data_IF_497795002171
#
_entry.id   IF_497795002171
#
_cell.length_a   1.000
_cell.length_b   1.000
_cell.length_c   1.000
_cell.angle_alpha   90.00
_cell.angle_beta   90.00
_cell.angle_gamma   90.00
#
_symmetry.space_group_name_H-M   'P 1'
#
loop_
_entity.id
_entity.type
_entity.pdbx_description
1 polymer ?
#
# COMPACT_ATOMS: atom_id res chain seq x y z
N UNK A 1 4.26 10.80 -6.12
CA UNK A 1 3.89 9.88 -5.14
C UNK A 1 3.45 8.53 -5.60
N UNK A 2 4.55 7.71 -5.05
CA UNK A 2 4.52 5.88 -5.60
C UNK A 2 3.28 5.48 -5.54
N UNK A 3 2.23 4.16 -6.38
CA UNK A 3 1.68 3.80 -6.15
C UNK A 3 1.86 2.59 -5.90
N UNK A 4 0.91 1.92 -4.91
CA UNK A 4 1.29 0.92 -4.46
C UNK A 4 0.12 -0.10 -4.62
N UNK A 5 0.03 -1.12 -4.53
CA UNK A 5 -0.70 -2.55 -4.27
C UNK A 5 -0.73 -3.09 -2.52
N UNK A 6 -1.16 -2.85 -1.69
CA UNK A 6 -1.02 -3.33 -0.26
C UNK A 6 -2.27 -4.56 -0.21
N UNK A 7 -2.00 -5.70 0.03
CA UNK A 7 -2.94 -6.93 0.92
C UNK A 7 -2.53 -6.71 1.78
N UNK A 8 -3.91 -7.14 2.87
CA UNK A 8 -3.81 -6.78 4.20
C UNK A 8 -4.80 -8.57 5.06
N UNK A 9 -4.08 -8.79 5.86
CA UNK A 9 -4.42 -9.72 6.49
C UNK A 9 -6.03 -10.24 7.19
N UNK A 10 -6.26 -8.73 7.60
CA UNK A 10 -7.88 -8.62 8.22
C UNK A 10 -8.44 -7.69 7.71
N UNK A 11 -10.00 -6.82 7.68
CA UNK A 11 -10.72 -6.07 8.25
C UNK A 11 -10.11 -5.13 9.11
N UNK A 12 -9.45 -5.29 10.21
CA UNK A 12 -9.15 -4.50 11.12
C UNK A 12 -7.44 -3.85 10.66
N UNK A 13 -6.72 -4.71 9.84
CA UNK A 13 -5.94 -4.23 9.45
C UNK A 13 -6.01 -3.48 8.24
N UNK A 14 -7.04 -3.60 7.43
CA UNK A 14 -7.28 -2.82 6.66
C UNK A 14 -7.89 -1.51 6.22
N UNK A 15 -8.86 -1.42 7.66
CA UNK A 15 -9.60 -0.05 8.06
C UNK A 15 -8.34 0.83 8.48
N UNK A 16 -7.47 0.64 9.57
CA UNK A 16 -6.25 0.94 9.66
C UNK A 16 -5.77 1.67 9.02
N UNK A 17 -4.81 1.11 7.82
CA UNK A 17 -3.99 1.03 7.02
C UNK A 17 -4.98 2.00 5.85
N UNK A 18 -5.98 1.76 5.53
CA UNK A 18 -6.74 2.94 4.61
C UNK A 18 -6.40 4.30 5.25
N UNK A 19 -7.23 4.57 6.55
CA UNK A 19 -7.52 6.00 7.35
C UNK A 19 -6.00 5.78 7.69
N UNK A 20 -4.85 5.57 7.47
CA UNK A 20 -3.57 6.08 7.75
C UNK A 20 -3.20 7.19 6.24
N UNK A 21 -3.40 6.01 5.09
CA UNK A 21 -3.18 6.83 3.68
C UNK A 21 -4.11 7.96 3.75
N UNK A 22 -5.30 7.88 3.72
CA UNK A 22 -6.46 9.41 3.52
C UNK A 22 -5.46 10.26 4.97
N UNK A 23 -5.56 9.71 5.97
CA UNK A 23 -5.12 10.98 7.05
C UNK A 23 -3.65 11.47 6.45
N UNK A 24 -2.43 11.26 6.13
CA UNK A 24 -1.43 11.53 5.81
C UNK A 24 -1.71 12.11 3.86
N UNK A 25 -2.86 12.08 3.68
CA UNK A 25 -2.95 13.02 2.02
C UNK A 25 -3.03 11.69 1.11
N UNK A 26 -2.51 11.04 0.97
CA UNK A 26 -2.78 9.72 0.30
C UNK A 26 -3.79 9.24 -0.46
N UNK A 27 -4.06 9.04 -1.44
CA UNK A 27 -5.44 8.27 -2.56
C UNK A 27 -5.51 7.23 -2.55
N UNK A 28 -6.47 6.55 -2.50
CA UNK A 28 -6.99 5.30 -2.86
C UNK A 28 -7.41 5.75 -4.27
N UNK A 29 -6.30 4.57 -4.50
CA UNK A 29 -6.40 4.42 -6.57
C UNK A 29 -8.03 3.47 -6.59
N UNK A 30 -7.67 1.99 -5.75
CA UNK A 30 -8.66 0.98 -5.96
C UNK A 30 -8.61 0.21 -4.47
N UNK A 31 -9.75 0.06 -4.47
CA UNK A 31 -10.20 -0.72 -2.97
C UNK A 31 -11.18 -2.35 -3.49
N UNK A 32 -10.13 -3.44 -3.03
CA UNK A 32 -10.64 -4.32 -2.94
C UNK A 32 -11.60 -4.97 -2.08
N UNK A 33 -12.01 -4.29 -0.94
CA UNK A 33 -12.88 -4.63 0.03
C UNK A 33 -12.32 -5.76 1.15
N UNK A 34 -12.00 -5.03 2.19
CA UNK A 34 -11.51 -6.33 3.31
C UNK A 34 -10.24 -7.01 3.24
N UNK A 35 -9.81 -7.18 1.90
CA UNK A 35 -8.37 -7.21 1.31
C UNK A 35 -7.30 -6.53 1.05
N UNK A 36 -7.54 -5.27 0.75
CA UNK A 36 -6.63 -4.69 0.35
C UNK A 36 -6.68 -3.41 -0.64
N UNK A 37 -5.93 -2.70 -0.97
CA UNK A 37 -6.29 -1.84 -1.82
C UNK A 37 -4.66 -1.23 -2.54
N UNK A 38 -5.09 -0.34 -3.62
CA UNK A 38 -3.84 0.26 -4.80
C UNK A 38 -4.34 1.76 -4.30
N UNK A 39 -3.00 2.67 -3.76
CA UNK A 39 -2.95 3.65 -3.74
C UNK A 39 -1.89 4.47 -3.66
N UNK A 40 -1.79 5.76 -4.25
CA UNK A 40 -0.80 6.88 -4.49
C UNK A 40 -0.30 7.03 -2.81
N UNK A 41 0.75 6.77 -2.22
CA UNK A 41 0.90 7.30 -1.19
C UNK A 41 2.31 8.48 -1.16
N UNK A 42 2.01 9.18 -0.11
CA UNK A 42 3.53 10.57 0.65
C UNK A 42 4.56 9.45 0.65
N UNK A 43 5.56 9.62 0.25
CA UNK A 43 7.14 9.57 0.21
C UNK A 43 7.38 8.88 1.73
N UNK A 44 6.90 10.13 2.91
CA UNK A 44 7.06 9.23 3.75
C UNK A 44 6.65 7.98 4.34
N UNK A 45 5.59 8.07 4.34
CA UNK A 45 4.14 7.04 4.82
C UNK A 45 5.19 5.59 3.63
N UNK A 46 5.47 6.13 2.77
CA UNK A 46 5.65 4.79 1.65
C UNK A 46 6.90 4.07 2.42
N UNK A 47 7.52 4.55 2.85
CA UNK A 47 8.88 4.24 3.40
C UNK A 47 8.96 3.31 5.12
N UNK A 48 7.81 4.25 5.76
CA UNK A 48 7.50 3.59 6.99
C UNK A 48 6.45 2.53 6.31
N UNK A 49 5.81 2.31 5.27
CA UNK A 49 5.00 0.81 5.11
C UNK A 49 5.93 0.05 4.84
N UNK A 50 6.95 0.46 3.58
CA UNK A 50 7.93 -0.45 3.40
C UNK A 50 9.42 -1.52 4.21
N UNK A 51 9.03 -0.32 5.18
CA UNK A 51 10.04 -0.99 6.72
C UNK A 51 9.04 -1.98 7.03
N UNK A 52 7.91 -1.81 7.35
CA UNK A 52 7.06 -2.43 8.27
C UNK A 52 6.40 -3.65 7.84
N UNK A 53 6.59 -3.64 6.89
CA UNK A 53 6.09 -5.14 5.45
C UNK A 53 6.97 -6.11 5.58
N UNK A 54 8.15 -5.62 5.91
CA UNK A 54 9.41 -6.83 6.20
C UNK A 54 9.51 -7.51 7.75
N UNK A 55 8.47 -7.03 8.43
CA UNK A 55 8.59 -7.47 9.69
C UNK A 55 7.69 -8.89 9.76
N UNK A 56 8.10 -10.34 9.86
CA UNK A 56 7.57 -11.29 10.48
C UNK A 56 6.03 -11.19 11.08
N UNK A 57 5.15 -11.71 10.77
CA UNK A 57 3.61 -11.75 12.09
C UNK A 57 3.06 -10.76 11.34
N UNK A 58 3.63 -9.44 10.46
CA UNK A 58 2.53 -8.21 10.45
C UNK A 58 1.40 -8.29 10.06
N UNK A 59 0.73 -7.48 9.86
CA UNK A 59 -0.80 -7.17 9.58
C UNK A 59 -0.82 -7.25 8.37
N UNK A 60 0.10 -7.10 7.19
CA UNK A 60 0.56 -6.54 5.79
C UNK A 60 0.89 -7.94 5.24
N UNK A 61 0.36 -8.59 4.39
CA UNK A 61 0.05 -9.48 3.61
C UNK A 61 1.02 -9.99 2.30
N UNK A 62 0.85 -8.66 1.70
CA UNK A 62 1.58 -8.28 0.26
C UNK A 62 1.98 -6.92 -0.02
N UNK A 63 2.96 -6.28 -0.31
CA UNK A 63 2.92 -4.70 -0.63
C UNK A 63 4.15 -4.80 -1.95
N UNK A 64 3.55 -4.33 -2.61
CA UNK A 64 3.95 -4.15 -4.45
C UNK A 64 4.22 -2.78 -4.34
N UNK A 65 5.04 -2.74 -4.95
CA UNK A 65 5.41 -0.65 -6.24
C UNK A 65 4.51 -1.20 -7.03
N UNK A 66 3.72 -0.67 -7.41
CA UNK A 66 3.00 -0.78 -9.32
C UNK A 66 4.04 0.40 -9.89
N UNK A 67 5.18 -0.52 -10.03
CA UNK A 67 6.11 -0.09 -11.11
C UNK A 67 5.86 -0.20 -12.63
N UNK A 68 4.74 0.65 -12.83
CA UNK A 68 4.76 0.91 -14.60
C UNK A 68 5.33 0.55 -15.19
N UNK A 69 5.46 -0.37 -15.91
CA UNK A 69 6.18 -1.70 -16.87
C UNK A 69 6.72 -0.32 -17.50
N UNK A 70 8.01 0.18 -17.62
CA UNK A 70 8.39 1.13 -18.46
C UNK A 70 8.81 0.19 -19.40
N UNK A 71 8.19 -0.45 -20.36
CA UNK A 71 8.90 -0.65 -21.89
C UNK A 71 10.00 0.18 -22.34
N UNK A 72 11.16 -0.21 -22.05
CA UNK A 72 11.97 0.31 -22.85
C UNK A 72 12.59 -0.30 -23.81
N UNK A 73 11.88 -0.10 -25.25
CA UNK A 73 12.31 -0.77 -26.43
C UNK A 73 13.30 -0.13 -26.49
N UNK A 74 14.23 -1.15 -27.00
CA UNK A 74 15.65 -1.02 -27.38
C UNK A 74 15.34 -1.63 -29.11
#
# INVERSE_FOLDING_TARGET
MPTITMMLKNVVAYNKYKNEVLGQGGRIIHDYEDLGFTAELPQQLFQELQSTSSIAGGDIASFELDSGVTIQLQ
#
